data_IF_173727234422
#
_entry.id   IF_173727234422
#
_cell.length_a   1.000
_cell.length_b   1.000
_cell.length_c   1.000
_cell.angle_alpha   90.00
_cell.angle_beta   90.00
_cell.angle_gamma   90.00
#
_symmetry.space_group_name_H-M   'P 1'
#
loop_
_entity.id
_entity.type
_entity.pdbx_description
1 polymer ?
#
# COMPACT_ATOMS: atom_id res chain seq x y z
N UNK A 1 -0.67 -1.03 30.31
CA UNK A 1 -1.14 -1.57 29.21
C UNK A 1 -2.52 -1.72 29.56
N UNK A 2 -3.18 -0.66 28.72
CA UNK A 2 -4.82 -0.68 28.51
C UNK A 2 -4.96 -2.18 28.15
N UNK A 3 -5.73 -2.47 28.57
CA UNK A 3 -6.46 -4.41 28.29
C UNK A 3 -7.51 -4.26 27.06
N UNK A 4 -7.52 -4.38 25.80
CA UNK A 4 -8.27 -4.31 24.69
C UNK A 4 -9.30 -5.23 24.27
N UNK A 5 -10.62 -5.29 23.99
CA UNK A 5 -11.38 -6.61 23.90
C UNK A 5 -10.84 -7.33 21.95
N UNK A 6 -10.78 -8.39 22.18
CA UNK A 6 -10.26 -8.92 20.84
C UNK A 6 -11.41 -8.68 19.76
N UNK A 7 -12.58 -8.44 20.57
CA UNK A 7 -13.94 -9.12 19.69
C UNK A 7 -14.03 -7.39 19.08
N UNK A 8 -13.72 -6.18 18.58
CA UNK A 8 -13.50 -4.99 18.13
C UNK A 8 -13.10 -5.31 16.82
N UNK A 9 -13.39 -6.40 15.90
CA UNK A 9 -13.15 -6.57 14.69
C UNK A 9 -12.42 -5.48 13.82
N UNK A 10 -12.54 -3.88 13.91
CA UNK A 10 -11.58 -2.80 12.93
C UNK A 10 -11.01 -1.99 13.83
N UNK A 11 -11.38 -1.35 14.76
CA UNK A 11 -10.77 -0.89 15.99
C UNK A 11 -9.57 -1.10 16.98
N UNK A 12 -9.96 -2.76 17.12
CA UNK A 12 -8.42 -3.30 17.28
C UNK A 12 -7.28 -3.34 16.32
N UNK A 13 -7.42 -3.48 15.42
CA UNK A 13 -6.44 -3.79 14.51
C UNK A 13 -5.40 -2.51 14.25
N UNK A 14 -6.27 -1.78 14.29
CA UNK A 14 -5.46 -0.03 13.83
C UNK A 14 -4.85 0.50 14.90
N UNK A 15 -5.69 0.51 16.02
CA UNK A 15 -4.78 0.69 17.38
C UNK A 15 -3.48 -0.51 17.36
N UNK A 16 -3.37 -1.98 17.46
CA UNK A 16 -2.60 -2.71 17.04
C UNK A 16 -1.05 -1.77 16.12
N UNK A 17 -1.45 -1.76 15.20
CA UNK A 17 -0.67 -1.12 14.26
C UNK A 17 -0.19 0.24 14.18
N UNK A 18 -1.11 0.71 15.40
CA UNK A 18 -0.51 1.76 15.76
C UNK A 18 0.66 1.59 17.14
N UNK A 19 0.41 0.85 17.65
CA UNK A 19 1.20 0.27 18.77
C UNK A 19 2.52 0.13 18.31
N UNK A 20 2.51 -1.03 17.50
CA UNK A 20 3.75 -1.37 16.46
C UNK A 20 4.39 -0.31 15.92
N UNK A 21 3.68 0.50 14.78
CA UNK A 21 4.48 2.46 14.72
C UNK A 21 5.08 2.34 16.18
N UNK A 22 4.50 2.63 17.12
CA UNK A 22 5.42 3.52 18.25
C UNK A 22 6.28 2.83 18.64
N UNK A 23 6.13 1.58 18.66
CA UNK A 23 7.53 0.54 19.72
C UNK A 23 8.59 0.46 18.64
N UNK A 24 8.38 0.72 16.94
CA UNK A 24 9.22 0.82 16.20
C UNK A 24 9.93 2.38 16.34
N UNK A 25 9.31 3.37 16.29
CA UNK A 25 9.37 4.59 16.65
C UNK A 25 10.61 4.95 17.62
N UNK A 26 10.24 4.21 18.94
CA UNK A 26 10.66 4.18 20.15
C UNK A 26 12.13 3.67 20.76
N UNK A 27 12.02 2.19 19.49
CA UNK A 27 13.67 1.73 19.52
C UNK A 27 14.71 2.30 18.02
N UNK A 28 13.89 2.51 16.90
CA UNK A 28 14.44 2.35 15.87
C UNK A 28 14.43 4.02 15.32
N UNK A 29 14.10 5.22 15.88
CA UNK A 29 13.92 6.87 15.88
C UNK A 29 12.93 6.98 14.86
N UNK A 30 13.41 7.95 13.68
CA UNK A 30 12.18 8.26 12.87
C UNK A 30 11.81 7.02 12.08
N UNK A 31 10.67 6.90 11.71
CA UNK A 31 10.12 5.65 10.60
C UNK A 31 9.06 6.16 9.71
N UNK A 32 9.22 5.68 8.37
CA UNK A 32 8.16 5.87 7.67
C UNK A 32 7.33 4.79 7.64
N UNK A 33 5.84 4.95 7.34
CA UNK A 33 5.16 3.98 7.51
C UNK A 33 4.33 4.14 6.34
N UNK A 34 4.18 2.72 5.44
CA UNK A 34 3.54 2.82 4.01
C UNK A 34 2.45 1.96 5.12
N UNK A 35 1.18 2.45 4.51
CA UNK A 35 -0.10 1.74 4.40
C UNK A 35 -1.20 2.55 3.46
N UNK A 36 -2.08 1.97 3.44
CA UNK A 36 -3.26 2.29 2.81
C UNK A 36 -3.46 3.91 3.14
N UNK A 37 -4.56 4.52 2.18
CA UNK A 37 -5.17 6.24 2.53
C UNK A 37 -5.57 6.25 4.56
N UNK A 38 -6.61 4.97 4.44
CA UNK A 38 -7.51 5.00 5.18
C UNK A 38 -6.97 4.56 6.66
N UNK A 39 -5.89 3.80 6.38
CA UNK A 39 -5.26 3.47 7.66
C UNK A 39 -4.35 4.84 8.30
N UNK A 40 -3.67 5.42 7.26
CA UNK A 40 -2.62 6.64 7.53
C UNK A 40 -3.67 8.09 8.02
N UNK A 41 -4.76 8.13 7.69
CA UNK A 41 -5.79 9.57 7.96
C UNK A 41 -6.00 9.52 9.61
N UNK A 42 -5.89 11.00 9.63
CA UNK A 42 -6.37 11.11 11.21
C UNK A 42 -8.27 11.18 11.14
N UNK A 43 -8.47 10.00 10.73
CA UNK A 43 -10.08 9.79 10.84
C UNK A 43 -10.41 9.12 12.05
N UNK A 44 -11.62 9.57 12.97
CA UNK A 44 -12.13 8.81 13.68
C UNK A 44 -13.63 9.07 14.33
N UNK A 45 -14.21 7.98 13.09
CA UNK A 45 -15.64 7.93 13.80
C UNK A 45 -16.47 6.61 14.39
N UNK A 46 -17.94 6.76 14.29
CA UNK A 46 -18.76 5.35 14.35
C UNK A 46 -17.97 4.32 13.62
N UNK A 47 -17.41 4.08 12.89
CA UNK A 47 -17.28 3.02 12.07
C UNK A 47 -15.93 2.32 12.34
N UNK A 48 -14.58 3.51 13.03
CA UNK A 48 -13.67 3.15 14.30
C UNK A 48 -12.66 4.09 13.98
N UNK A 49 -11.63 4.29 14.99
CA UNK A 49 -10.56 4.76 14.60
C UNK A 49 -9.60 4.29 14.54
N UNK A 50 -8.82 4.96 13.03
CA UNK A 50 -7.50 4.98 12.15
C UNK A 50 -6.26 4.83 12.69
N UNK A 51 -5.33 3.98 12.65
CA UNK A 51 -3.90 3.73 12.98
C UNK A 51 -3.29 5.37 13.10
N UNK A 52 -3.73 6.19 11.39
CA UNK A 52 -3.38 7.89 12.25
C UNK A 52 -3.44 8.65 13.06
N UNK A 53 -5.00 8.42 13.83
CA UNK A 53 -5.65 9.34 14.47
C UNK A 53 -4.99 8.68 15.38
N UNK A 54 -4.81 7.27 16.36
CA UNK A 54 -4.28 6.82 17.06
C UNK A 54 -2.81 7.39 17.61
N UNK A 55 -2.03 7.42 15.98
CA UNK A 55 -0.67 8.02 16.29
C UNK A 55 -0.66 9.82 16.04
N UNK A 56 -1.58 10.28 15.61
CA UNK A 56 -1.59 11.94 15.54
C UNK A 56 -2.06 11.75 17.33
N UNK A 57 -2.66 11.26 17.97
CA UNK A 57 -3.22 11.37 19.57
C UNK A 57 -1.68 11.56 20.43
N UNK A 58 -1.14 10.66 19.98
CA UNK A 58 0.42 10.22 20.80
C UNK A 58 1.58 11.18 20.53
N UNK A 59 1.85 11.49 19.10
CA UNK A 59 2.78 12.11 18.57
C UNK A 59 2.17 13.68 17.98
N UNK A 60 1.20 14.13 18.32
CA UNK A 60 0.19 15.52 17.84
C UNK A 60 1.53 15.79 16.12
N UNK A 61 1.92 16.49 16.72
CA UNK A 61 3.03 17.20 14.88
C UNK A 61 3.74 16.59 14.75
N UNK A 62 4.13 15.52 15.49
CA UNK A 62 5.25 14.75 15.45
C UNK A 62 4.76 13.79 14.34
N UNK A 63 3.76 13.02 14.05
CA UNK A 63 2.79 12.19 13.32
C UNK A 63 2.49 12.91 11.75
N UNK A 64 3.04 13.03 10.99
CA UNK A 64 2.77 13.62 9.64
C UNK A 64 1.88 12.75 8.53
N UNK A 65 1.10 12.64 8.27
CA UNK A 65 0.11 11.50 7.23
C UNK A 65 0.09 12.21 5.94
N UNK A 66 1.10 11.67 4.88
CA UNK A 66 0.94 12.29 3.96
C UNK A 66 0.18 11.16 2.73
N UNK A 67 -1.00 11.69 2.30
CA UNK A 67 -1.79 11.11 1.56
C UNK A 67 -1.75 10.95 -0.03
N UNK A 68 -2.51 9.55 -0.80
CA UNK A 68 -1.93 10.19 -2.46
C UNK A 68 -3.67 10.15 -3.04
N UNK A 69 -3.73 10.98 -4.00
CA UNK A 69 -4.98 11.08 -4.78
C UNK A 69 -4.61 10.75 -6.26
N UNK A 70 -5.43 10.23 -7.37
CA UNK A 70 -5.64 10.29 -8.37
C UNK A 70 -6.46 10.74 -9.19
N UNK A 71 -6.54 10.84 -10.79
CA UNK A 71 -7.84 11.73 -11.18
C UNK A 71 -8.40 10.46 -12.20
N UNK A 72 -7.79 9.67 -13.17
CA UNK A 72 -7.90 8.61 -13.39
C UNK A 72 -6.88 7.82 -13.40
N UNK A 73 -7.36 6.59 -14.33
CA UNK A 73 -6.95 5.26 -15.19
C UNK A 73 -6.83 4.18 -14.49
N UNK A 74 -6.10 3.42 -14.33
CA UNK A 74 -5.91 2.30 -13.71
C UNK A 74 -5.62 1.78 -12.57
N UNK A 75 -6.11 0.71 -11.78
CA UNK A 75 -4.77 -0.12 -10.76
C UNK A 75 -5.70 -1.28 -10.34
N UNK A 76 -5.30 -2.02 -9.73
CA UNK A 76 -5.06 -3.76 -9.54
C UNK A 76 -6.01 -3.81 -8.32
N UNK A 77 -7.36 -4.63 -8.33
CA UNK A 77 -8.06 -4.73 -6.92
C UNK A 77 -8.61 -6.27 -7.35
N UNK A 78 -9.57 -6.63 -6.56
CA UNK A 78 -10.03 -8.19 -6.13
C UNK A 78 -11.70 -7.28 -6.75
N UNK A 79 -12.61 -8.46 -6.96
CA UNK A 79 -13.77 -7.78 -7.69
C UNK A 79 -14.80 -8.49 -6.45
N UNK A 80 -15.34 -7.11 -6.71
CA UNK A 80 -16.59 -7.12 -4.98
C UNK A 80 -17.90 -6.74 -5.44
N UNK A 81 -18.12 -7.38 -7.03
CA UNK A 81 -19.53 -7.28 -7.25
C UNK A 81 -20.79 -8.15 -6.68
N UNK A 82 -22.12 -8.09 -6.61
CA UNK A 82 -22.69 -8.81 -6.08
C UNK A 82 -22.82 -10.23 -6.63
N UNK A 83 -22.33 -10.33 -7.22
CA UNK A 83 -22.26 -11.99 -8.50
C UNK A 83 -20.93 -12.66 -8.26
N UNK A 84 -20.31 -11.86 -7.26
CA UNK A 84 -18.81 -12.11 -7.07
C UNK A 84 -18.52 -13.29 -6.12
N UNK A 85 -17.89 -14.79 -6.69
CA UNK A 85 -17.33 -15.51 -5.56
C UNK A 85 -16.37 -15.34 -4.45
N UNK A 86 -17.14 -15.27 -3.26
CA UNK A 86 -16.13 -15.12 -2.22
C UNK A 86 -15.13 -15.44 -2.03
N UNK A 87 -14.59 -17.13 -3.19
CA UNK A 87 -13.23 -17.52 -2.73
C UNK A 87 -12.42 -16.48 -4.05
N UNK A 88 -13.10 -16.05 -4.64
CA UNK A 88 -12.37 -15.14 -5.58
C UNK A 88 -11.49 -14.62 -5.38
N UNK A 89 -10.28 -14.32 -5.07
CA UNK A 89 -9.12 -13.13 -4.94
C UNK A 89 -8.60 -13.29 -5.29
N UNK A 90 -8.97 -13.49 -6.89
CA UNK A 90 -7.80 -12.78 -8.26
C UNK A 90 -7.62 -11.18 -8.54
N UNK A 91 -6.97 -11.06 -8.41
CA UNK A 91 -6.24 -9.70 -8.65
C UNK A 91 -6.35 -9.49 -10.51
N UNK A 92 -7.25 -8.56 -10.39
CA UNK A 92 -8.05 -7.55 -11.75
C UNK A 92 -7.61 -6.19 -11.47
N UNK A 93 -7.38 -6.20 -12.83
CA UNK A 93 -7.04 -4.47 -13.69
C UNK A 93 -8.51 -3.76 -13.83
N UNK A 94 -8.83 -2.92 -12.72
CA UNK A 94 -9.72 -1.59 -13.05
C UNK A 94 -9.09 -0.28 -14.05
N UNK A 95 -10.10 0.17 -14.72
CA UNK A 95 -9.97 1.12 -15.50
C UNK A 95 -11.31 2.22 -14.98
N UNK A 96 -10.47 3.59 -14.06
CA UNK A 96 -11.94 4.32 -13.70
C UNK A 96 -11.45 5.63 -14.51
N UNK A 97 -12.59 6.26 -15.45
CA UNK A 97 -12.42 7.90 -16.09
C UNK A 97 -12.10 8.63 -14.92
N UNK A 98 -12.87 9.94 -15.22
CA UNK A 98 -12.63 11.13 -14.44
C UNK A 98 -13.59 10.84 -13.46
N UNK A 99 -13.33 11.59 -12.16
CA UNK A 99 -14.34 11.38 -11.10
C UNK A 99 -15.33 12.07 -11.32
N UNK A 100 -16.20 11.40 -10.07
CA UNK A 100 -17.89 12.78 -9.78
C UNK A 100 -16.85 14.43 -9.78
N UNK A 101 -18.07 14.85 -10.19
CA UNK A 101 -17.99 16.20 -9.87
C UNK A 101 -17.75 16.69 -8.35
N UNK A 102 -16.98 18.00 -8.37
CA UNK A 102 -17.02 18.53 -6.97
C UNK A 102 -16.28 17.29 -5.72
N UNK A 103 -16.04 15.79 -6.22
CA UNK A 103 -14.94 15.62 -5.87
C UNK A 103 -14.08 16.31 -5.22
N UNK A 104 -12.80 16.14 -4.02
CA UNK A 104 -11.26 16.32 -4.27
C UNK A 104 -10.57 16.00 -5.40
N UNK A 105 -10.84 14.81 -5.58
CA UNK A 105 -9.81 14.18 -6.69
C UNK A 105 -10.64 14.99 -8.08
N UNK A 106 -11.82 15.71 -8.39
CA UNK A 106 -11.68 16.35 -9.56
C UNK A 106 -11.09 17.74 -9.32
N UNK A 107 -11.43 18.27 -8.14
CA UNK A 107 -10.44 19.83 -8.31
C UNK A 107 -9.09 19.55 -8.33
N UNK A 108 -8.85 18.69 -7.91
CA UNK A 108 -7.18 18.35 -7.92
C UNK A 108 -6.55 17.92 -9.03
N UNK A 109 -7.37 17.19 -9.84
CA UNK A 109 -6.83 16.65 -11.50
C UNK A 109 -7.49 17.98 -12.47
N UNK A 110 -7.63 19.04 -11.96
CA UNK A 110 -7.80 20.12 -13.32
C UNK A 110 -7.23 20.92 -12.95
N UNK A 111 -6.12 20.60 -12.27
CA UNK A 111 -4.94 21.48 -12.48
C UNK A 111 -4.20 20.98 -13.50
N UNK A 112 -4.52 19.41 -14.01
CA UNK A 112 -3.64 18.94 -15.51
C UNK A 112 -1.98 18.37 -15.16
N UNK A 113 -1.65 18.61 -13.86
CA UNK A 113 -0.22 18.54 -13.65
C UNK A 113 0.09 16.76 -13.53
N UNK A 114 1.32 16.44 -13.96
CA UNK A 114 1.36 14.64 -14.09
C UNK A 114 1.31 14.42 -12.62
N UNK A 115 2.12 14.71 -12.07
CA UNK A 115 2.31 14.49 -10.34
C UNK A 115 2.84 15.97 -9.94
N UNK A 116 2.39 16.10 -8.46
CA UNK A 116 2.27 17.06 -7.42
C UNK A 116 2.22 17.12 -5.95
N UNK A 117 3.03 17.71 -5.14
CA UNK A 117 2.81 17.67 -3.86
C UNK A 117 2.02 18.74 -3.72
N UNK A 118 1.02 18.44 -2.45
CA UNK A 118 0.10 19.78 -1.74
C UNK A 118 0.46 19.98 -0.37
N UNK A 119 1.09 20.92 0.40
CA UNK A 119 1.35 20.94 1.99
C UNK A 119 0.00 21.80 2.30
N UNK A 120 -0.71 21.01 2.52
CA UNK A 120 -2.37 21.54 3.31
C UNK A 120 -2.15 22.24 4.45
N UNK A 121 -1.06 22.09 5.24
CA UNK A 121 -0.95 22.72 6.29
C UNK A 121 -0.97 24.44 5.88
N UNK A 122 -0.39 24.43 4.85
CA UNK A 122 0.41 26.12 4.41
C UNK A 122 -0.93 26.73 3.65
N UNK A 123 -2.11 26.11 3.35
CA UNK A 123 -2.76 26.77 2.70
C UNK A 123 -4.02 27.74 3.54
N UNK A 124 -4.15 28.93 2.64
CA UNK A 124 -4.87 29.90 3.36
C UNK A 124 -6.19 30.14 2.28
N UNK A 125 -7.27 31.24 2.76
CA UNK A 125 -7.91 31.60 2.34
C UNK A 125 -9.13 30.34 1.96
N UNK A 126 -9.62 30.72 0.13
CA UNK A 126 -10.52 29.37 -0.24
C UNK A 126 -9.87 27.98 -0.24
N UNK A 127 -9.04 27.91 -0.13
CA UNK A 127 -7.82 26.89 -0.61
C UNK A 127 -8.19 26.40 0.69
N UNK A 128 -7.83 26.94 1.86
CA UNK A 128 -8.23 26.40 3.57
C UNK A 128 -9.61 26.11 3.10
N UNK A 129 -10.71 26.96 2.94
CA UNK A 129 -12.27 26.72 3.35
C UNK A 129 -12.33 25.49 2.34
N UNK A 130 -12.01 25.28 0.99
CA UNK A 130 -11.74 24.28 0.38
C UNK A 130 -11.83 23.01 1.36
N UNK A 131 -10.44 22.71 1.37
CA UNK A 131 -9.90 21.55 2.35
C UNK A 131 -10.22 21.47 3.65
N UNK A 132 -11.26 22.37 3.69
CA UNK A 132 -11.91 21.67 5.34
C UNK A 132 -13.48 21.50 5.07
N UNK A 133 -13.86 21.98 4.03
CA UNK A 133 -15.57 22.20 3.81
C UNK A 133 -15.37 20.20 3.50
N UNK A 134 -16.44 19.56 3.61
CA UNK A 134 -17.22 18.26 3.49
C UNK A 134 -16.97 17.78 1.72
N UNK A 135 -16.09 17.39 0.92
CA UNK A 135 -16.00 16.65 -0.40
C UNK A 135 -16.29 15.24 -0.37
N UNK A 136 -16.64 14.32 -1.60
CA UNK A 136 -16.32 13.27 -1.90
C UNK A 136 -14.95 13.26 -2.56
N UNK A 137 -14.07 12.07 -1.48
CA UNK A 137 -12.95 11.57 -1.98
C UNK A 137 -12.86 10.18 -2.20
N UNK A 138 -12.04 9.85 -3.68
CA UNK A 138 -11.99 8.26 -4.14
C UNK A 138 -10.99 7.56 -3.19
N UNK A 139 -11.48 6.86 -2.51
CA UNK A 139 -10.65 5.80 -1.71
C UNK A 139 -10.87 4.16 -2.25
N UNK A 140 -9.86 3.93 -3.59
CA UNK A 140 -9.78 2.51 -4.02
C UNK A 140 -9.53 1.63 -2.69
N UNK A 141 -10.15 0.22 -2.82
CA UNK A 141 -9.57 -0.49 -1.70
C UNK A 141 -8.84 -1.29 -2.21
N UNK A 142 -8.91 -2.64 -1.31
CA UNK A 142 -9.01 -3.83 -1.63
C UNK A 142 -9.77 -5.00 -2.50
N UNK A 143 -10.92 -4.50 -2.14
CA UNK A 143 -12.10 -4.60 -2.99
C UNK A 143 -12.70 -3.88 -4.01
N UNK A 144 -13.14 -3.65 -5.66
CA UNK A 144 -13.53 -2.90 -6.30
C UNK A 144 -15.01 -3.59 -7.03
N UNK A 145 -16.11 -2.90 -6.78
CA UNK A 145 -16.98 -2.97 -7.82
C UNK A 145 -17.26 -1.87 -8.84
N UNK A 146 -17.02 -1.98 -10.35
CA UNK A 146 -17.15 -1.06 -11.40
C UNK A 146 -18.69 -0.76 -11.24
N UNK A 147 -19.77 -1.88 -10.90
CA UNK A 147 -21.37 -1.41 -11.06
C UNK A 147 -21.91 -0.16 -9.26
N UNK A 148 -20.90 -0.35 -8.67
CA UNK A 148 -20.66 0.74 -7.62
C UNK A 148 -20.31 1.21 -7.58
N UNK A 149 -19.54 2.14 -8.90
CA UNK A 149 -18.76 3.14 -9.07
C UNK A 149 -18.62 4.34 -7.95
N UNK A 150 -19.87 4.62 -7.05
CA UNK A 150 -20.03 5.53 -5.78
C UNK A 150 -19.30 4.89 -4.26
N UNK A 151 -19.43 3.99 -4.41
CA UNK A 151 -19.24 3.07 -2.83
C UNK A 151 -17.80 3.31 -2.90
N UNK A 152 -16.67 3.57 -3.95
CA UNK A 152 -15.55 3.99 -3.79
C UNK A 152 -14.88 5.10 -3.19
N UNK A 153 -16.22 6.26 -2.67
CA UNK A 153 -16.14 7.28 -2.46
C UNK A 153 -16.50 7.58 -0.85
N UNK A 154 -15.05 8.28 -0.14
CA UNK A 154 -15.71 8.44 1.18
C UNK A 154 -15.92 10.10 1.47
N UNK A 155 -16.92 10.41 1.89
CA UNK A 155 -17.40 12.38 2.10
C UNK A 155 -16.33 12.70 3.66
N UNK A 156 -15.80 13.69 3.87
CA UNK A 156 -15.49 14.25 4.53
C UNK A 156 -14.69 15.45 4.27
N UNK A 157 -13.71 15.67 4.99
CA UNK A 157 -12.38 16.64 4.82
C UNK A 157 -11.13 16.68 4.63
N UNK A 158 -10.18 16.96 3.60
CA UNK A 158 -8.90 16.92 2.97
C UNK A 158 -8.10 16.78 4.34
N UNK A 159 -8.81 18.47 5.58
CA UNK A 159 -7.83 18.54 6.75
C UNK A 159 -7.86 17.71 7.93
N UNK A 160 -8.89 16.79 7.63
CA UNK A 160 -9.23 16.08 8.84
C UNK A 160 -8.33 14.60 7.93
N UNK A 161 -7.74 14.10 7.36
CA UNK A 161 -7.56 13.31 7.07
C UNK A 161 -5.97 13.25 6.76
N UNK A 162 -5.34 14.43 6.29
CA UNK A 162 -3.96 14.52 5.61
C UNK A 162 -3.36 15.56 5.99
N UNK A 163 -2.04 15.70 6.43
CA UNK A 163 -1.13 16.99 5.89
C UNK A 163 -0.32 17.34 4.85
N UNK A 164 -0.29 16.77 4.20
CA UNK A 164 0.46 16.22 2.82
C UNK A 164 -0.51 15.34 1.70
N UNK A 165 -0.54 15.43 0.51
CA UNK A 165 -1.31 15.49 -0.42
C UNK A 165 -0.34 14.85 -1.65
N UNK A 166 0.10 13.81 -2.00
CA UNK A 166 0.59 13.67 -3.69
C UNK A 166 -0.90 13.77 -4.25
N UNK A 167 -0.80 14.24 -5.27
CA UNK A 167 -1.87 13.67 -6.66
C UNK A 167 -0.84 13.61 -8.03
N UNK A 168 -1.58 12.38 -8.47
CA UNK A 168 -1.30 11.56 -9.80
C UNK A 168 -2.23 12.02 -10.54
N UNK A 169 -1.78 12.26 -12.03
CA UNK A 169 -2.78 12.41 -12.61
C UNK A 169 -3.57 11.27 -13.51
N UNK A 170 -2.32 10.28 -13.58
CA UNK A 170 -2.91 9.40 -14.61
C UNK A 170 -2.29 8.20 -13.72
N UNK A 171 -2.76 6.98 -13.28
CA UNK A 171 -2.79 5.93 -12.52
C UNK A 171 -2.21 4.56 -13.58
N UNK A 172 -1.20 3.77 -13.40
CA UNK A 172 -1.19 2.82 -13.98
C UNK A 172 -1.17 1.51 -13.18
N UNK A 173 -2.11 0.19 -13.47
CA UNK A 173 -1.93 -0.78 -12.75
C UNK A 173 -0.53 -1.43 -12.19
N UNK A 174 -0.32 -1.78 -10.68
CA UNK A 174 1.21 -2.32 -10.64
C UNK A 174 1.13 -3.74 -11.84
N UNK A 175 2.53 -3.79 -11.23
CA UNK A 175 2.97 -5.00 -12.20
C UNK A 175 2.35 -6.20 -10.98
N UNK A 176 1.51 -6.88 -11.18
CA UNK A 176 1.41 -8.21 -10.16
C UNK A 176 2.13 -9.32 -10.55
N UNK A 177 3.18 -9.79 -9.90
CA UNK A 177 4.07 -10.81 -10.53
C UNK A 177 3.56 -12.52 -10.10
N UNK A 178 2.05 -12.01 -10.23
CA UNK A 178 1.47 -13.27 -10.50
C UNK A 178 1.58 -14.30 -9.12
N UNK A 179 1.01 -15.11 -8.79
CA UNK A 179 1.99 -16.99 -8.33
C UNK A 179 3.05 -17.53 -10.05
N UNK A 180 3.78 -17.61 -9.57
CA UNK A 180 4.85 -18.38 -10.67
C UNK A 180 3.98 -19.89 -10.28
N UNK A 181 2.78 -19.76 -11.61
CA UNK A 181 2.48 -20.85 -11.70
C UNK A 181 3.73 -21.80 -12.89
N UNK A 182 4.86 -22.71 -12.23
CA UNK A 182 5.59 -23.58 -13.18
C UNK A 182 4.69 -23.89 -14.11
N UNK A 183 4.63 -22.91 -15.24
CA UNK A 183 3.84 -23.76 -16.47
C UNK A 183 4.33 -24.90 -17.14
N UNK A 184 4.28 -26.24 -16.25
CA UNK A 184 4.48 -27.12 -17.12
C UNK A 184 3.50 -26.91 -18.04
N UNK A 185 3.96 -26.53 -19.33
CA UNK A 185 3.84 -27.05 -20.87
C UNK A 185 4.76 -27.82 -21.36
N UNK A 186 4.85 -28.72 -20.80
CA UNK A 186 5.50 -30.39 -21.28
C UNK A 186 4.88 -30.76 -22.30
N UNK A 187 4.79 -30.48 -23.42
CA UNK A 187 3.69 -30.98 -24.52
C UNK A 187 4.58 -31.88 -25.24
N UNK A 188 4.51 -33.71 -25.19
CA UNK A 188 4.92 -34.40 -26.03
C UNK A 188 4.54 -34.13 -27.38
N UNK A 189 5.88 -33.78 -27.51
CA UNK A 189 5.82 -33.68 -29.74
C UNK A 189 7.24 -34.97 -29.63
N UNK A 190 6.04 -36.10 -30.03
CA UNK A 190 6.58 -36.70 -30.77
C UNK A 190 7.15 -36.67 -32.04
N UNK A 191 8.32 -36.39 -32.89
CA UNK A 191 8.55 -36.32 -34.03
C UNK A 191 9.85 -35.63 -34.60
N UNK A 192 11.03 -36.54 -34.31
CA UNK A 192 11.77 -36.18 -35.36
C UNK A 192 12.62 -34.59 -35.67
N UNK A 193 14.10 -34.88 -34.54
CA UNK A 193 15.15 -34.47 -35.45
C UNK A 193 15.27 -32.55 -36.30
N UNK A 194 15.87 -31.39 -35.07
CA UNK A 194 17.10 -30.99 -35.45
C UNK A 194 17.14 -29.74 -34.49
N UNK A 195 17.90 -29.88 -33.39
CA UNK A 195 18.08 -29.06 -32.62
C UNK A 195 18.72 -27.73 -33.01
N UNK A 196 17.75 -26.53 -32.53
CA UNK A 196 18.19 -25.41 -33.27
C UNK A 196 17.18 -24.13 -32.13
N UNK A 197 17.48 -23.74 -30.82
CA UNK A 197 17.28 -22.76 -29.70
C UNK A 197 17.23 -21.59 -30.76
N UNK A 198 15.98 -20.77 -31.04
CA UNK A 198 16.25 -18.96 -31.15
C UNK A 198 17.13 -18.11 -30.44
N UNK A 199 17.88 -17.58 -30.79
CA UNK A 199 18.69 -16.45 -29.87
C UNK A 199 18.35 -15.84 -28.91
N UNK A 200 16.72 -15.00 -29.09
CA UNK A 200 15.46 -14.30 -28.27
C UNK A 200 15.08 -15.22 -27.02
N UNK A 201 14.92 -16.86 -27.54
CA UNK A 201 14.35 -16.97 -26.36
C UNK A 201 15.50 -17.45 -24.55
N UNK A 202 16.52 -17.29 -25.07
CA UNK A 202 17.99 -17.85 -24.37
C UNK A 202 18.05 -16.62 -23.40
N UNK A 203 17.84 -15.66 -24.27
CA UNK A 203 18.28 -14.01 -23.77
C UNK A 203 17.04 -13.50 -23.07
N UNK A 204 15.74 -13.96 -22.43
CA UNK A 204 14.51 -13.66 -21.69
C UNK A 204 14.75 -14.38 -20.46
N UNK A 205 15.01 -15.88 -20.63
CA UNK A 205 15.53 -16.58 -19.55
C UNK A 205 16.75 -16.52 -18.91
N UNK A 206 17.76 -15.95 -18.85
CA UNK A 206 19.15 -15.87 -18.46
C UNK A 206 18.81 -14.10 -17.26
N UNK A 207 17.84 -13.49 -17.76
CA UNK A 207 17.91 -12.03 -16.64
C UNK A 207 17.20 -12.73 -15.46
N UNK A 208 16.32 -13.51 -15.23
CA UNK A 208 15.41 -13.94 -14.22
C UNK A 208 15.11 -14.75 -13.62
N UNK A 209 16.48 -15.77 -13.55
CA UNK A 209 16.29 -17.03 -12.64
C UNK A 209 16.22 -16.92 -11.35
N UNK A 210 15.99 -17.70 -10.49
CA UNK A 210 16.22 -17.41 -8.81
C UNK A 210 17.87 -17.86 -8.37
N UNK A 211 18.35 -17.31 -7.62
CA UNK A 211 19.46 -17.50 -6.80
C UNK A 211 18.99 -19.29 -6.32
N UNK A 212 20.05 -20.33 -6.61
CA UNK A 212 19.73 -21.50 -5.54
C UNK A 212 20.59 -21.12 -5.01
N UNK A 213 20.80 -21.31 -3.65
CA UNK A 213 21.98 -21.86 -2.59
C UNK A 213 21.73 -22.87 -2.68
N UNK A 214 23.30 -23.18 -2.11
CA UNK A 214 23.25 -24.94 -2.26
C UNK A 214 23.07 -25.39 -0.56
N UNK A 215 22.63 -26.84 -0.48
CA UNK A 215 22.00 -27.23 0.26
C UNK A 215 22.32 -26.46 1.93
N UNK A 216 21.78 -26.24 2.64
CA UNK A 216 21.58 -25.99 3.97
C UNK A 216 20.27 -26.58 4.24
N UNK A 217 19.89 -27.63 5.24
CA UNK A 217 18.44 -28.00 5.68
C UNK A 217 17.93 -27.16 6.83
N UNK A 218 17.14 -26.04 6.63
CA UNK A 218 17.05 -25.72 7.43
C UNK A 218 14.91 -25.55 7.08
N UNK A 219 14.24 -26.27 7.90
CA UNK A 219 13.17 -26.17 8.16
C UNK A 219 12.22 -24.89 8.39
N UNK A 220 12.26 -24.09 7.30
CA UNK A 220 11.53 -22.87 7.47
C UNK A 220 9.75 -23.16 7.36
N UNK A 221 8.93 -23.47 7.98
CA UNK A 221 7.67 -23.47 7.70
C UNK A 221 6.89 -22.75 8.55
N UNK A 222 6.24 -21.34 7.78
CA UNK A 222 5.18 -20.44 8.25
C UNK A 222 5.64 -19.25 7.68
N UNK A 223 4.36 -18.84 6.66
CA UNK A 223 4.32 -17.59 6.81
C UNK A 223 4.44 -16.33 7.62
N UNK A 224 4.96 -15.00 7.61
CA UNK A 224 4.54 -13.96 9.16
C UNK A 224 3.48 -13.72 9.35
N UNK A 225 3.33 -14.02 10.42
CA UNK A 225 2.16 -14.07 11.38
C UNK A 225 1.85 -12.11 11.18
N UNK A 226 0.50 -11.90 11.19
CA UNK A 226 0.42 -10.39 11.55
C UNK A 226 0.32 -10.43 12.41
N UNK A 227 1.61 -9.22 13.11
CA UNK A 227 1.84 -8.99 14.29
C UNK A 227 0.81 -8.01 15.40
N UNK A 228 0.23 -8.88 15.89
CA UNK A 228 -1.10 -8.36 16.38
C UNK A 228 -0.74 -7.42 17.92
N UNK A 229 0.76 -7.78 18.43
CA UNK A 229 1.11 -7.19 19.68
C UNK A 229 2.65 -6.66 19.73
N UNK A 230 3.22 -5.58 19.95
CA UNK A 230 4.46 -4.98 19.88
C UNK A 230 5.51 -6.56 20.61
N UNK A 231 6.84 -6.90 19.45
CA UNK A 231 7.67 -7.49 19.74
C UNK A 231 8.31 -7.24 21.37
N UNK A 232 9.09 -8.30 21.99
CA UNK A 232 9.52 -7.94 23.43
C UNK A 232 10.86 -7.46 23.28
N UNK A 233 11.19 -7.62 22.30
CA UNK A 233 12.51 -7.08 22.02
C UNK A 233 12.91 -6.28 20.28
N UNK A 234 13.89 -5.47 20.46
CA UNK A 234 13.62 -5.31 18.78
C UNK A 234 14.44 -5.92 17.91
N UNK A 235 14.13 -6.05 16.67
CA UNK A 235 15.04 -7.06 15.81
C UNK A 235 16.46 -6.66 15.63
N UNK A 236 17.27 -7.66 15.91
CA UNK A 236 18.93 -7.64 15.67
C UNK A 236 19.40 -6.49 15.03
N UNK A 237 20.01 -5.59 15.09
CA UNK A 237 20.41 -4.59 13.86
C UNK A 237 21.46 -5.48 12.71
N UNK A 238 21.58 -4.87 11.50
CA UNK A 238 22.11 -5.53 10.33
C UNK A 238 22.91 -6.15 10.88
N UNK A 239 23.39 -7.59 10.50
CA UNK A 239 24.99 -8.04 10.47
C UNK A 239 24.88 -7.63 8.76
N UNK A 240 25.93 -6.85 8.76
CA UNK A 240 26.54 -6.66 6.82
C UNK A 240 27.08 -7.74 6.41
N UNK A 241 25.64 -7.77 5.53
CA UNK A 241 26.30 -8.91 4.39
C UNK A 241 25.76 -7.75 3.21
N UNK A 242 26.68 -6.99 2.84
CA UNK A 242 26.19 -6.30 1.13
C UNK A 242 26.11 -7.99 0.08
N UNK A 243 24.61 -8.40 -0.34
CA UNK A 243 23.93 -7.66 -1.12
C UNK A 243 22.07 -8.02 -0.97
N UNK A 244 21.37 -7.29 -0.79
CA UNK A 244 20.33 -7.69 -0.91
C UNK A 244 18.93 -6.23 -0.79
N UNK A 245 18.75 -5.80 -2.23
CA UNK A 245 17.79 -4.75 -2.42
C UNK A 245 17.23 -5.31 -3.42
N UNK A 246 16.36 -6.51 -3.85
CA UNK A 246 15.74 -6.91 -4.72
C UNK A 246 14.88 -8.04 -3.53
N UNK A 247 13.45 -7.99 -3.60
CA UNK A 247 12.86 -9.23 -3.60
C UNK A 247 11.68 -8.31 -2.18
N UNK A 248 10.77 -7.70 -2.14
CA UNK A 248 9.54 -7.98 -1.44
C UNK A 248 7.83 -8.17 -2.64
N UNK A 249 7.75 -9.26 -2.53
CA UNK A 249 5.91 -9.74 -2.63
C UNK A 249 5.33 -9.97 -1.30
N UNK A 250 4.30 -8.79 -1.42
CA UNK A 250 2.93 -8.94 -0.88
C UNK A 250 1.75 -8.08 -1.32
N UNK A 251 1.04 -8.86 -1.91
CA UNK A 251 -0.34 -8.62 -2.06
C UNK A 251 -1.22 -7.86 -0.60
N UNK A 252 -0.46 -7.90 0.47
CA UNK A 252 -0.93 -6.88 1.80
C UNK A 252 -0.14 -5.49 1.83
N UNK A 253 -0.93 -4.48 1.87
CA UNK A 253 -0.64 -3.02 1.84
C UNK A 253 -0.02 -2.86 3.42
N UNK A 254 1.31 -3.47 3.91
CA UNK A 254 1.78 -2.29 5.35
C UNK A 254 3.37 -3.29 4.67
N UNK A 255 4.42 -2.02 4.51
CA UNK A 255 5.61 -2.43 4.55
C UNK A 255 6.21 -0.84 5.35
N UNK A 256 7.07 -1.30 6.50
CA UNK A 256 7.45 -0.11 7.17
C UNK A 256 9.03 0.13 6.45
N UNK A 257 9.25 1.37 6.09
CA UNK A 257 10.77 1.09 5.25
C UNK A 257 11.60 1.95 6.43
N UNK A 258 12.66 1.72 6.77
CA UNK A 258 13.36 2.18 8.41
C UNK A 258 14.54 3.18 7.15
N UNK A 259 14.33 4.37 7.21
CA UNK A 259 15.23 5.29 6.13
C UNK A 259 16.05 5.56 6.88
N UNK A 260 17.59 5.56 6.77
CA UNK A 260 18.72 5.76 7.17
C UNK A 260 19.20 7.18 7.08
N UNK A 261 20.20 7.13 7.92
CA UNK A 261 20.11 8.89 8.56
C UNK A 261 20.67 9.69 7.25
N UNK A 262 20.66 10.96 6.90
CA UNK A 262 21.51 11.33 5.60
C UNK A 262 23.02 11.53 6.55
N UNK A 263 24.23 11.33 5.55
CA UNK A 263 25.73 12.03 5.63
C UNK A 263 25.56 13.51 5.83
N UNK A 264 25.93 13.83 7.18
CA UNK A 264 26.55 15.41 7.25
C UNK A 264 27.68 15.72 6.64
N UNK A 265 27.56 16.75 5.69
CA UNK A 265 28.78 17.33 5.30
C UNK A 265 29.49 17.16 4.18
N UNK A 266 29.83 18.05 3.79
CA UNK A 266 29.44 19.97 3.61
C UNK A 266 29.05 20.53 2.60
#
# INVERSE_FOLDING_TARGET
MMRVDPNAGSNYRDLAMAENASWLQHHQGKVALWAHNWHISIEHDATGTTMGAHLRKLYQTGYRPLGFSFYQGSFNSIYYGADRDPKDHTIRTFTVGAPVKESYNSTLGSIGLPLYLLDLRKAQGAVRQWMNGPAPFRLNGMGYDPAQFDAAYTRGSLAQWFDLLIHVQNSTPSTYLGNCAATTQCETMQGSSRFGFSPACVRYMRRKRPVTLSAQRVTASGAPSAMMCPPLAPPSGPISNTPSAVFTTSILWSITITVLPASTSR
#
